data_IF_607872611027
#
_entry.id   IF_607872611027
#
_cell.length_a   1.000
_cell.length_b   1.000
_cell.length_c   1.000
_cell.angle_alpha   90.00
_cell.angle_beta   90.00
_cell.angle_gamma   90.00
#
_symmetry.space_group_name_H-M   'P 1'
#
loop_
_entity.id
_entity.type
_entity.pdbx_description
1 polymer ?
#
# COMPACT_ATOMS: atom_id res chain seq x y z
N UNK A 1 -37.67 -29.39 -29.12
CA UNK A 1 -36.60 -28.13 -28.77
C UNK A 1 -36.23 -27.66 -27.41
N UNK A 2 -35.54 -28.49 -26.95
CA UNK A 2 -34.68 -28.79 -25.91
C UNK A 2 -33.79 -27.46 -25.85
N UNK A 3 -34.11 -25.92 -25.31
CA UNK A 3 -33.25 -24.97 -25.17
C UNK A 3 -32.94 -24.79 -23.80
N UNK A 4 -32.02 -25.23 -23.32
CA UNK A 4 -30.90 -25.06 -22.45
C UNK A 4 -31.23 -24.38 -20.91
N UNK A 5 -31.88 -25.59 -19.88
CA UNK A 5 -31.94 -25.26 -18.58
C UNK A 5 -30.69 -25.13 -18.21
N UNK A 6 -29.85 -24.22 -18.17
CA UNK A 6 -28.64 -24.44 -17.61
C UNK A 6 -29.07 -24.39 -15.85
N UNK A 7 -28.42 -25.47 -15.08
CA UNK A 7 -28.72 -25.83 -14.12
C UNK A 7 -27.62 -24.86 -12.99
N UNK A 8 -27.44 -23.47 -13.48
CA UNK A 8 -27.16 -22.78 -12.46
C UNK A 8 -27.62 -22.41 -11.17
N UNK A 9 -28.64 -23.09 -10.80
CA UNK A 9 -30.01 -22.95 -9.58
C UNK A 9 -29.34 -24.14 -8.06
N UNK A 10 -28.03 -23.81 -8.19
CA UNK A 10 -27.44 -24.52 -6.34
C UNK A 10 -26.33 -23.27 -6.48
N UNK A 11 -26.46 -22.66 -5.52
CA UNK A 11 -25.33 -22.07 -4.41
C UNK A 11 -24.19 -21.21 -5.24
N UNK A 12 -24.49 -20.75 -6.66
CA UNK A 12 -23.29 -19.51 -7.17
C UNK A 12 -23.61 -18.82 -6.78
N UNK A 13 -24.94 -18.21 -6.55
CA UNK A 13 -25.39 -16.84 -6.14
C UNK A 13 -25.28 -16.58 -4.86
N UNK A 14 -25.34 -17.27 -4.00
CA UNK A 14 -25.00 -17.09 -2.28
C UNK A 14 -23.46 -17.27 -1.94
N UNK A 15 -22.52 -18.22 -2.91
CA UNK A 15 -21.21 -18.11 -3.04
C UNK A 15 -20.85 -16.56 -3.45
N UNK A 16 -21.53 -15.84 -4.46
CA UNK A 16 -21.24 -14.98 -4.87
C UNK A 16 -21.18 -13.86 -3.88
N UNK A 17 -22.44 -13.71 -3.52
CA UNK A 17 -22.64 -12.46 -2.32
C UNK A 17 -21.95 -12.47 -1.47
N UNK A 18 -21.47 -13.78 -1.01
CA UNK A 18 -20.64 -13.63 0.29
C UNK A 18 -19.39 -13.12 0.19
N UNK A 19 -19.10 -13.58 -0.95
CA UNK A 19 -17.45 -13.13 -1.72
C UNK A 19 -17.49 -11.81 -2.01
N UNK A 20 -18.50 -11.19 -2.43
CA UNK A 20 -18.84 -9.63 -2.73
C UNK A 20 -19.11 -8.84 -0.96
N UNK A 21 -19.52 -9.57 -0.25
CA UNK A 21 -19.38 -9.20 1.14
C UNK A 21 -18.11 -9.08 1.81
N UNK A 22 -17.45 -10.44 1.68
CA UNK A 22 -16.01 -10.40 2.15
C UNK A 22 -14.81 -9.79 1.39
N UNK A 23 -14.63 -9.35 0.44
CA UNK A 23 -13.91 -8.58 -0.44
C UNK A 23 -14.89 -6.89 -0.03
N UNK A 24 -15.90 -6.89 0.17
CA UNK A 24 -16.47 -5.65 0.55
C UNK A 24 -15.65 -4.76 1.98
N UNK A 25 -15.77 -6.14 3.13
CA UNK A 25 -15.15 -6.05 4.08
C UNK A 25 -13.63 -5.95 4.29
N UNK A 26 -12.96 -6.25 3.11
CA UNK A 26 -11.38 -6.34 3.33
C UNK A 26 -11.07 -4.84 2.68
N UNK A 27 -11.19 -4.36 1.59
CA UNK A 27 -11.44 -3.02 0.84
C UNK A 27 -11.60 -1.91 2.22
N UNK A 28 -12.82 -2.09 3.10
CA UNK A 28 -13.00 -1.23 3.99
C UNK A 28 -12.09 -1.02 5.37
N UNK A 29 -11.43 -2.42 5.65
CA UNK A 29 -10.54 -2.56 6.77
C UNK A 29 -8.97 -1.56 6.27
N UNK A 30 -8.78 -2.10 4.80
CA UNK A 30 -7.54 -1.26 4.00
C UNK A 30 -8.21 0.18 4.15
N UNK A 31 -9.37 0.44 3.78
CA UNK A 31 -9.12 2.03 3.41
C UNK A 31 -9.42 3.04 5.50
N UNK A 32 -9.80 1.98 6.62
CA UNK A 32 -9.91 2.01 7.66
C UNK A 32 -7.99 2.71 7.84
N UNK A 33 -7.21 1.62 7.44
CA UNK A 33 -5.58 1.07 7.89
C UNK A 33 -4.84 2.23 7.05
N UNK A 34 -5.33 3.34 5.57
CA UNK A 34 -4.99 3.95 5.25
C UNK A 34 -5.55 5.87 5.36
N UNK A 35 -6.98 5.80 5.95
CA UNK A 35 -7.22 6.47 6.67
C UNK A 35 -6.45 7.01 8.19
N UNK A 36 -6.49 5.97 9.10
CA UNK A 36 -5.51 5.91 10.18
C UNK A 36 -4.10 6.48 9.70
N UNK A 37 -3.40 5.66 8.66
CA UNK A 37 -1.93 6.44 8.51
C UNK A 37 -1.88 7.96 7.96
N UNK A 38 -3.06 8.27 6.92
CA UNK A 38 -2.95 9.49 6.58
C UNK A 38 -3.07 10.56 7.67
N UNK A 39 -4.05 10.26 8.75
CA UNK A 39 -4.65 11.23 9.91
C UNK A 39 -2.99 11.17 10.73
N UNK A 40 -2.28 10.17 11.15
CA UNK A 40 -1.58 10.17 11.97
C UNK A 40 -0.42 10.88 11.26
N UNK A 41 -0.18 11.11 10.01
CA UNK A 41 1.10 11.71 9.32
C UNK A 41 0.65 12.88 9.22
N UNK A 42 -0.82 13.59 9.26
CA UNK A 42 -1.80 14.86 9.40
C UNK A 42 -1.14 15.74 10.60
N UNK A 43 -1.39 14.66 11.89
CA UNK A 43 -0.99 15.31 13.09
C UNK A 43 0.23 15.33 13.54
N UNK A 44 1.03 14.04 13.54
CA UNK A 44 2.02 13.92 14.36
C UNK A 44 3.21 14.58 13.02
N UNK A 45 3.15 15.57 12.08
CA UNK A 45 3.88 16.70 11.58
C UNK A 45 4.85 15.97 10.49
N UNK A 46 5.36 14.68 10.80
CA UNK A 46 6.62 14.04 10.41
C UNK A 46 6.18 12.87 9.45
N UNK A 47 5.03 12.39 10.17
CA UNK A 47 4.56 10.76 9.69
C UNK A 47 5.32 9.85 10.21
N UNK A 48 4.90 8.51 9.59
CA UNK A 48 5.62 7.26 10.16
C UNK A 48 7.45 7.75 9.58
N UNK A 49 8.05 8.12 10.62
CA UNK A 49 9.27 7.88 10.42
C UNK A 49 9.73 6.53 10.38
N UNK A 50 10.51 6.27 9.12
CA UNK A 50 11.17 4.82 8.96
C UNK A 50 12.62 4.63 9.64
N UNK A 51 13.46 3.88 10.04
CA UNK A 51 14.56 3.96 10.79
C UNK A 51 16.00 4.97 9.67
N UNK A 52 15.29 4.04 8.11
CA UNK A 52 16.55 5.18 7.38
C UNK A 52 16.34 6.39 6.86
N UNK A 53 14.76 6.99 7.64
CA UNK A 53 14.49 8.50 7.43
C UNK A 53 15.26 9.02 8.65
N UNK A 54 16.05 8.53 9.89
CA UNK A 54 16.66 9.51 10.90
C UNK A 54 18.18 9.91 10.33
N UNK A 55 18.34 9.46 9.01
CA UNK A 55 19.74 9.51 8.83
C UNK A 55 19.54 11.19 7.80
N UNK A 56 19.09 12.14 7.49
CA UNK A 56 18.57 13.25 7.28
C UNK A 56 18.45 14.34 8.09
N UNK A 57 17.96 14.41 9.73
CA UNK A 57 17.90 14.85 10.47
C UNK A 57 19.78 14.87 11.31
N UNK A 58 20.36 14.54 10.90
CA UNK A 58 21.99 14.35 11.66
C UNK A 58 23.02 14.31 10.50
N UNK A 59 23.44 15.38 9.64
CA UNK A 59 23.80 15.71 8.80
C UNK A 59 24.47 17.28 9.06
N UNK A 60 24.29 17.35 10.44
CA UNK A 60 25.27 18.56 11.13
C UNK A 60 26.09 17.50 11.78
N UNK A 61 27.25 17.11 11.52
CA UNK A 61 28.34 16.71 12.11
C UNK A 61 28.65 15.00 11.94
N UNK A 62 29.77 14.78 10.63
CA UNK A 62 30.43 14.08 10.36
C UNK A 62 30.09 12.78 10.19
N UNK A 63 29.52 12.23 9.01
CA UNK A 63 28.93 10.94 8.75
C UNK A 63 29.49 11.19 6.82
N UNK A 64 30.07 9.77 6.74
CA UNK A 64 30.42 9.34 5.38
C UNK A 64 29.25 9.43 4.28
N UNK A 65 29.29 10.07 3.48
CA UNK A 65 27.89 10.12 2.24
C UNK A 65 28.45 8.79 1.36
N UNK A 66 27.54 8.14 1.12
CA UNK A 66 27.26 7.67 -0.08
C UNK A 66 27.45 8.21 -1.66
N UNK A 67 28.53 7.93 -2.40
CA UNK A 67 28.41 8.43 -3.26
C UNK A 67 26.94 8.48 -4.39
N UNK A 68 26.77 9.59 -4.83
CA UNK A 68 25.40 10.07 -5.74
C UNK A 68 25.81 9.37 -6.89
N UNK A 69 24.77 8.67 -7.78
CA UNK A 69 25.12 7.45 -8.79
C UNK A 69 24.89 8.43 -10.18
N UNK A 70 25.37 9.56 -9.97
CA UNK A 70 25.72 10.77 -10.68
C UNK A 70 27.14 10.82 -11.78
N UNK A 71 27.88 10.11 -10.87
CA UNK A 71 29.36 10.71 -11.78
C UNK A 71 29.72 10.18 -13.02
N UNK A 72 29.09 10.88 -13.83
CA UNK A 72 29.73 10.48 -15.43
C UNK A 72 31.36 10.81 -15.66
N UNK A 73 32.03 9.44 -14.99
CA UNK A 73 33.39 9.37 -15.42
C UNK A 73 33.94 9.90 -16.89
N UNK A 74 34.66 10.94 -16.61
CA UNK A 74 35.00 11.65 -17.96
C UNK A 74 36.47 11.63 -17.54
N UNK A 75 37.52 10.64 -17.99
CA UNK A 75 38.82 10.66 -17.75
C UNK A 75 39.61 10.85 -19.41
N UNK A 76 40.50 12.38 -18.30
CA UNK A 76 41.28 12.67 -19.58
C UNK A 76 42.80 12.01 -19.79
#
# INVERSE_FOLDING_TARGET
MLLLQLPFDFGFGEVAAQLIGAVGALVLLMLLVAFGAFAYKSLAGDGVRWPDEMEEDQDSEDGVKRGSDEDDWKYY
#
